data_IF_612636950748
#
_entry.id   IF_612636950748
#
_cell.length_a   1.000
_cell.length_b   1.000
_cell.length_c   1.000
_cell.angle_alpha   90.00
_cell.angle_beta   90.00
_cell.angle_gamma   90.00
#
_symmetry.space_group_name_H-M   'P 1'
#
loop_
_entity.id
_entity.type
_entity.pdbx_description
1 polymer ?
#
# COMPACT_ATOMS: atom_id res chain seq x y z
N UNK A 1 11.74 -29.72 -29.19
CA UNK A 1 12.70 -28.56 -28.80
C UNK A 1 13.04 -28.97 -26.81
N UNK A 2 14.11 -28.79 -27.39
CA UNK A 2 15.52 -28.75 -26.19
C UNK A 2 14.99 -27.34 -24.93
N UNK A 3 14.82 -27.60 -23.99
CA UNK A 3 14.51 -26.56 -22.98
C UNK A 3 15.84 -26.27 -22.51
N UNK A 4 15.81 -24.78 -22.53
CA UNK A 4 17.28 -24.67 -21.80
C UNK A 4 17.24 -24.75 -20.45
N UNK A 5 18.35 -24.86 -19.89
CA UNK A 5 18.26 -25.13 -18.34
C UNK A 5 17.68 -23.79 -17.98
N UNK A 6 16.91 -24.11 -16.72
CA UNK A 6 16.46 -22.47 -16.07
C UNK A 6 17.78 -21.91 -14.85
N UNK A 7 18.06 -21.34 -15.07
CA UNK A 7 19.34 -21.06 -14.40
C UNK A 7 19.37 -19.80 -13.39
N UNK A 8 20.15 -19.39 -12.50
CA UNK A 8 19.83 -17.90 -11.87
C UNK A 8 21.32 -17.50 -12.75
N UNK A 9 21.12 -16.10 -12.41
CA UNK A 9 22.28 -15.34 -13.73
C UNK A 9 23.42 -14.55 -13.13
N UNK A 10 24.50 -14.09 -12.64
CA UNK A 10 25.07 -13.21 -11.88
C UNK A 10 25.76 -12.53 -13.03
N UNK A 11 25.47 -11.15 -12.96
CA UNK A 11 26.19 -10.23 -13.48
C UNK A 11 27.25 -9.16 -13.16
N UNK A 12 28.37 -9.35 -13.16
CA UNK A 12 29.59 -8.66 -12.36
C UNK A 12 29.37 -7.19 -11.79
N UNK A 13 29.15 -6.83 -13.14
CA UNK A 13 29.49 -5.55 -13.47
C UNK A 13 28.23 -4.78 -14.76
N UNK A 14 27.26 -4.03 -14.41
CA UNK A 14 25.97 -3.63 -15.26
C UNK A 14 25.50 -2.36 -14.50
N UNK A 15 25.32 -1.83 -16.01
CA UNK A 15 24.28 -0.45 -15.55
C UNK A 15 23.13 -0.44 -15.66
N UNK A 16 22.39 -0.55 -14.77
CA UNK A 16 20.95 -0.93 -14.56
C UNK A 16 20.23 0.77 -14.83
N UNK A 17 18.79 1.14 -14.93
CA UNK A 17 17.88 2.19 -14.90
C UNK A 17 16.75 1.74 -14.75
N UNK A 18 16.89 2.05 -13.13
CA UNK A 18 15.91 1.76 -12.33
C UNK A 18 14.67 3.07 -12.28
N UNK A 19 13.49 2.38 -13.11
CA UNK A 19 12.26 3.58 -12.82
C UNK A 19 11.78 3.38 -11.40
N UNK A 20 11.64 4.74 -10.80
CA UNK A 20 10.97 4.60 -9.59
C UNK A 20 9.77 5.52 -9.29
N UNK A 21 8.51 5.08 -9.55
CA UNK A 21 7.47 5.76 -9.35
C UNK A 21 6.76 6.04 -8.18
N UNK A 22 6.14 7.23 -8.06
CA UNK A 22 4.80 7.13 -7.69
C UNK A 22 3.44 6.30 -7.54
N UNK A 23 2.74 5.87 -6.68
CA UNK A 23 1.63 5.05 -6.92
C UNK A 23 0.39 6.22 -7.42
N UNK A 24 0.10 7.49 -7.39
CA UNK A 24 -0.42 8.86 -7.53
C UNK A 24 0.60 9.46 -8.18
N UNK A 25 -0.38 10.68 -9.07
CA UNK A 25 0.73 12.00 -9.30
C UNK A 25 0.55 12.98 -8.10
N UNK A 26 2.16 13.91 -8.05
CA UNK A 26 2.91 14.07 -6.88
C UNK A 26 3.51 14.98 -6.89
N UNK A 27 4.75 15.21 -6.08
CA UNK A 27 5.77 15.91 -6.52
C UNK A 27 6.97 15.54 -6.36
N UNK A 28 7.69 15.82 -7.80
CA UNK A 28 9.48 14.73 -7.71
C UNK A 28 9.98 16.13 -6.83
N UNK A 29 11.54 15.63 -6.23
CA UNK A 29 12.04 16.67 -5.40
C UNK A 29 13.41 16.41 -5.98
N UNK A 30 13.95 15.62 -6.99
CA UNK A 30 15.11 15.70 -7.74
C UNK A 30 14.97 16.32 -8.97
N UNK A 31 16.65 16.64 -9.81
CA UNK A 31 16.32 17.17 -11.07
C UNK A 31 17.26 16.31 -11.69
N UNK A 32 17.20 15.85 -13.25
CA UNK A 32 18.01 15.50 -13.86
C UNK A 32 19.40 15.63 -13.70
N UNK A 33 20.21 14.27 -13.34
CA UNK A 33 21.89 14.95 -13.10
C UNK A 33 22.35 14.99 -11.92
N UNK A 34 20.99 14.62 -10.34
CA UNK A 34 21.38 14.64 -9.30
C UNK A 34 22.15 13.52 -9.02
N UNK A 35 22.89 13.46 -7.60
CA UNK A 35 23.46 12.12 -7.17
C UNK A 35 22.76 11.94 -5.97
N UNK A 36 22.38 10.45 -5.66
CA UNK A 36 21.11 10.08 -5.05
C UNK A 36 21.47 9.06 -3.82
N UNK A 37 21.41 8.61 -3.01
CA UNK A 37 21.42 7.59 -1.56
C UNK A 37 20.62 6.88 -2.18
N UNK A 38 20.15 5.06 -1.47
CA UNK A 38 19.07 4.75 -1.45
C UNK A 38 18.56 5.13 -0.26
N UNK A 39 18.17 5.63 0.36
CA UNK A 39 17.64 6.01 1.58
C UNK A 39 16.90 7.60 1.05
N UNK A 40 17.22 8.05 0.01
CA UNK A 40 16.89 9.31 -0.21
C UNK A 40 15.68 9.65 -0.84
N UNK A 41 14.90 10.58 -0.45
CA UNK A 41 13.40 10.61 -0.88
C UNK A 41 13.40 11.18 -2.36
N UNK A 42 13.12 10.56 -3.29
CA UNK A 42 13.05 11.82 -4.53
C UNK A 42 11.96 12.13 -5.22
N UNK A 43 10.71 11.77 -4.70
CA UNK A 43 9.32 12.31 -4.79
C UNK A 43 8.25 11.86 -3.81
N UNK A 44 7.33 12.52 -3.55
CA UNK A 44 5.98 12.25 -3.23
C UNK A 44 4.91 12.74 -3.15
N UNK A 45 3.90 11.93 -2.61
CA UNK A 45 2.20 11.80 -3.47
C UNK A 45 1.43 11.94 -1.97
N UNK A 46 0.54 12.30 -2.37
CA UNK A 46 -0.85 11.82 -1.21
C UNK A 46 -1.73 10.78 -1.70
N UNK A 47 -2.14 9.87 -1.16
CA UNK A 47 -3.03 9.04 -1.61
C UNK A 47 -4.30 9.66 -1.53
N UNK A 48 -4.99 9.09 -2.67
CA UNK A 48 -6.55 9.74 -2.67
C UNK A 48 -7.33 9.03 -1.39
N UNK A 49 -8.69 10.01 -1.17
CA UNK A 49 -9.43 8.95 -0.26
C UNK A 49 -10.11 8.15 -0.67
N UNK A 50 -9.68 6.80 0.25
CA UNK A 50 -10.55 5.67 -0.27
C UNK A 50 -11.71 5.59 0.67
N UNK A 51 -12.93 4.52 0.06
CA UNK A 51 -13.62 4.41 1.01
C UNK A 51 -13.85 2.83 1.14
N UNK A 52 -13.65 2.34 2.46
CA UNK A 52 -13.66 1.05 2.75
C UNK A 52 -14.80 0.62 3.48
N UNK A 53 -15.71 -0.84 3.08
CA UNK A 53 -16.83 -1.02 3.39
C UNK A 53 -16.04 -2.08 4.17
N UNK A 54 -16.90 -2.36 5.18
CA UNK A 54 -16.51 -3.55 6.14
C UNK A 54 -18.45 -3.86 6.84
N UNK A 55 -18.32 -5.39 6.04
CA UNK A 55 -19.68 -6.10 6.77
C UNK A 55 -19.95 -6.35 7.82
N UNK A 56 -20.39 -5.41 9.07
CA UNK A 56 -20.29 -6.29 10.43
C UNK A 56 -21.12 -7.01 10.79
N UNK A 57 -22.43 -7.13 9.59
CA UNK A 57 -23.36 -8.77 10.01
C UNK A 57 -22.60 -9.57 9.69
N UNK A 58 -22.14 -10.14 7.95
CA UNK A 58 -21.11 -10.99 8.10
C UNK A 58 -19.91 -11.14 8.91
N UNK A 59 -19.00 -10.77 9.45
CA UNK A 59 -18.38 -10.10 10.26
C UNK A 59 -18.22 -11.25 11.67
N UNK A 60 -19.81 -10.46 12.03
CA UNK A 60 -20.30 -10.95 13.59
C UNK A 60 -21.44 -11.88 13.96
N UNK A 61 -21.68 -12.47 12.37
CA UNK A 61 -22.28 -13.33 12.23
C UNK A 61 -24.00 -13.01 13.03
N UNK A 62 -24.40 -12.16 12.58
CA UNK A 62 -25.94 -11.39 13.41
C UNK A 62 -26.42 -11.15 12.23
N UNK A 63 -27.52 -10.66 12.23
CA UNK A 63 -29.16 -10.38 11.19
C UNK A 63 -28.43 -8.58 10.76
N UNK A 64 -29.16 -7.74 9.83
CA UNK A 64 -28.36 -6.74 9.68
C UNK A 64 -29.16 -5.63 10.20
N UNK A 65 -30.42 -6.00 10.87
CA UNK A 65 -31.63 -5.35 12.40
C UNK A 65 -30.58 -5.16 13.42
N UNK A 66 -29.80 -6.26 13.77
CA UNK A 66 -28.99 -6.00 14.98
C UNK A 66 -27.22 -5.19 14.72
N UNK A 67 -27.08 -4.86 13.66
CA UNK A 67 -25.60 -4.16 13.63
C UNK A 67 -25.65 -2.84 14.71
N UNK A 68 -27.38 -2.20 13.93
CA UNK A 68 -27.14 -0.65 15.10
C UNK A 68 -26.92 -1.19 16.89
N UNK A 69 -27.17 -2.06 17.15
CA UNK A 69 -27.29 -2.24 18.57
C UNK A 69 -26.09 -2.58 18.98
N UNK A 70 -24.62 -3.51 18.28
CA UNK A 70 -23.61 -3.76 18.51
C UNK A 70 -22.44 -2.73 17.90
N UNK A 71 -22.63 -1.69 17.47
CA UNK A 71 -22.18 -0.18 17.27
C UNK A 71 -21.11 0.23 18.50
N UNK A 72 -20.06 0.22 18.05
CA UNK A 72 -18.85 0.63 19.18
C UNK A 72 -18.75 2.03 18.79
N UNK A 73 -18.96 2.81 17.78
CA UNK A 73 -18.60 4.07 16.82
C UNK A 73 -19.57 4.79 16.05
N UNK A 74 -19.30 6.57 16.26
CA UNK A 74 -20.52 6.47 15.81
C UNK A 74 -20.48 7.52 13.92
N UNK A 75 -21.50 7.56 13.24
CA UNK A 75 -20.75 8.64 11.81
C UNK A 75 -20.33 9.86 12.47
N UNK A 76 -19.35 10.04 11.66
CA UNK A 76 -18.30 11.16 11.88
C UNK A 76 -17.34 11.13 12.68
N UNK A 77 -17.37 10.16 13.69
CA UNK A 77 -16.23 9.98 14.16
C UNK A 77 -15.29 9.50 13.23
N UNK A 78 -13.62 10.01 14.25
CA UNK A 78 -12.10 8.97 13.41
C UNK A 78 -12.12 8.00 14.20
N UNK A 79 -11.33 7.01 13.77
CA UNK A 79 -10.89 5.69 14.41
C UNK A 79 -9.89 5.37 13.77
N UNK A 80 -8.76 4.62 14.70
CA UNK A 80 -7.44 4.48 14.56
C UNK A 80 -7.48 3.13 14.02
N UNK A 81 -6.33 1.87 13.28
CA UNK A 81 -6.45 1.25 12.64
C UNK A 81 -6.00 0.01 14.21
N UNK A 82 -6.94 -1.17 14.05
CA UNK A 82 -7.09 -1.69 15.01
C UNK A 82 -8.01 -1.56 15.81
N UNK A 83 -9.06 -0.38 16.02
CA UNK A 83 -9.94 0.38 16.71
C UNK A 83 -11.33 -0.81 16.41
N UNK A 84 -11.54 -0.97 17.81
CA UNK A 84 -13.14 -1.83 17.67
C UNK A 84 -13.98 -1.13 17.12
N UNK A 85 -14.78 -1.58 15.62
CA UNK A 85 -16.32 -0.61 15.42
C UNK A 85 -17.29 -1.42 15.94
N UNK A 86 -17.29 -2.97 15.81
CA UNK A 86 -18.70 -3.22 16.45
C UNK A 86 -18.09 -4.43 17.50
N UNK A 87 -18.90 -5.20 18.35
CA UNK A 87 -18.95 -6.27 18.99
C UNK A 87 -20.69 -6.70 19.69
N UNK A 88 -19.97 -7.91 19.46
CA UNK A 88 -21.63 -8.75 19.77
C UNK A 88 -20.84 -9.86 21.08
N UNK A 89 -22.09 -10.23 21.63
CA UNK A 89 -22.64 -11.65 22.40
C UNK A 89 -21.51 -11.33 23.95
N UNK A 90 -21.97 -12.31 25.19
CA UNK A 90 -21.81 -12.66 26.01
C UNK A 90 -19.79 -11.94 26.75
N UNK A 91 -19.90 -10.79 27.13
CA UNK A 91 -18.43 -10.17 27.05
C UNK A 91 -17.83 -9.69 25.78
N UNK A 92 -18.68 -9.21 25.00
CA UNK A 92 -17.87 -9.20 23.66
C UNK A 92 -16.99 -10.21 23.01
N UNK A 93 -17.33 -10.85 23.04
CA UNK A 93 -16.08 -12.05 22.40
C UNK A 93 -16.06 -11.70 21.17
N UNK A 94 -16.82 -11.63 20.19
CA UNK A 94 -17.12 -10.79 19.00
C UNK A 94 -16.96 -9.99 18.26
N UNK A 95 -15.67 -9.55 18.29
CA UNK A 95 -15.05 -7.99 17.72
C UNK A 95 -14.97 -7.53 16.56
N UNK A 96 -15.08 -7.19 15.60
CA UNK A 96 -15.01 -6.57 14.43
C UNK A 96 -14.07 -5.06 14.73
N UNK A 97 -12.83 -5.09 13.91
CA UNK A 97 -12.36 -4.13 14.54
C UNK A 97 -11.88 -3.63 13.09
N UNK A 98 -11.39 -2.25 12.80
CA UNK A 98 -10.75 -1.80 11.38
C UNK A 98 -9.78 -1.94 11.02
N UNK A 99 -9.12 -2.22 9.63
CA UNK A 99 -8.00 -2.31 9.14
C UNK A 99 -6.98 -1.06 9.33
N UNK A 100 -7.74 -0.13 9.18
CA UNK A 100 -7.48 1.01 8.44
C UNK A 100 -7.12 2.50 10.00
N UNK A 101 -6.82 3.42 9.42
CA UNK A 101 -6.95 4.65 10.39
C UNK A 101 -8.01 5.55 9.33
N UNK A 102 -9.08 6.13 9.70
CA UNK A 102 -10.24 6.93 8.88
C UNK A 102 -11.08 7.58 9.64
N UNK A 103 -11.86 8.12 9.03
CA UNK A 103 -13.82 8.38 9.46
C UNK A 103 -14.85 7.58 8.72
N UNK A 104 -15.76 6.96 10.26
CA UNK A 104 -17.20 6.87 9.75
C UNK A 104 -17.61 7.87 9.03
N UNK A 105 -17.90 7.33 7.96
CA UNK A 105 -18.81 7.61 7.05
C UNK A 105 -20.23 7.59 6.98
N UNK A 106 -20.92 6.21 7.04
CA UNK A 106 -21.94 5.79 7.01
C UNK A 106 -22.13 4.79 7.78
N UNK A 107 -23.29 3.84 8.14
CA UNK A 107 -23.59 2.92 8.52
C UNK A 107 -24.85 2.36 7.55
N UNK A 108 -25.14 1.52 6.63
CA UNK A 108 -25.97 1.37 5.76
C UNK A 108 -26.05 -0.10 5.65
N UNK A 109 -27.43 -0.86 5.62
CA UNK A 109 -27.33 -2.70 4.98
C UNK A 109 -26.11 -3.44 6.01
N UNK A 110 -26.11 -3.20 7.32
CA UNK A 110 -25.34 -4.21 7.88
C UNK A 110 -23.88 -3.59 7.48
N UNK A 111 -23.64 -3.28 7.02
CA UNK A 111 -22.13 -2.33 6.57
C UNK A 111 -22.08 -1.17 7.11
N UNK A 112 -20.90 -0.96 7.42
CA UNK A 112 -19.85 0.94 7.80
C UNK A 112 -18.64 0.70 7.08
N UNK A 113 -18.80 2.24 6.37
CA UNK A 113 -18.17 2.98 5.29
C UNK A 113 -17.26 3.94 6.00
N UNK A 114 -16.16 3.51 6.36
CA UNK A 114 -14.73 4.60 6.72
C UNK A 114 -14.18 5.25 4.53
N UNK A 115 -14.52 6.24 5.72
CA UNK A 115 -13.30 7.46 4.94
C UNK A 115 -11.65 7.14 5.30
N UNK A 116 -11.32 6.63 4.34
CA UNK A 116 -9.53 6.63 4.74
C UNK A 116 -8.87 8.07 4.55
N UNK A 117 -8.28 8.18 5.25
CA UNK A 117 -7.56 9.81 5.70
C UNK A 117 -6.28 9.52 4.75
N UNK A 118 -6.12 10.65 4.00
CA UNK A 118 -5.14 10.85 3.05
C UNK A 118 -3.82 10.42 3.61
N UNK A 119 -2.92 9.49 2.90
CA UNK A 119 -2.06 9.19 3.24
C UNK A 119 -0.92 10.04 2.71
N UNK A 120 0.59 10.50 3.31
CA UNK A 120 1.97 10.67 2.80
C UNK A 120 2.34 9.76 2.21
N UNK A 121 3.07 9.31 0.94
CA UNK A 121 3.75 8.18 0.51
C UNK A 121 4.58 8.96 0.06
N UNK A 122 6.06 8.51 0.67
CA UNK A 122 7.52 8.82 0.08
C UNK A 122 8.04 7.82 -0.59
N UNK A 123 8.33 8.50 -2.25
CA UNK A 123 9.20 7.34 -2.87
C UNK A 123 10.81 7.53 -2.52
N UNK A 124 11.06 6.50 -2.09
CA UNK A 124 12.78 6.22 -2.22
C UNK A 124 13.19 5.75 -3.13
N UNK A 125 14.65 6.20 -3.49
CA UNK A 125 15.47 5.74 -5.07
C UNK A 125 15.72 4.60 -4.78
N UNK A 126 16.00 3.95 -3.36
CA UNK A 126 16.12 2.18 -3.35
C UNK A 126 17.71 2.15 -3.78
N UNK A 127 18.59 2.58 -4.54
CA UNK A 127 19.53 1.88 -5.02
C UNK A 127 20.25 3.80 -5.38
N UNK A 128 21.87 3.63 -5.23
CA UNK A 128 22.69 4.57 -5.00
C UNK A 128 23.21 4.83 -6.29
N UNK A 129 22.95 6.42 -7.07
CA UNK A 129 23.19 6.18 -8.52
C UNK A 129 22.88 7.83 -8.67
N UNK A 130 22.97 7.89 -10.08
CA UNK A 130 22.42 9.30 -10.66
C UNK A 130 21.17 9.34 -11.53
N UNK A 131 20.61 10.53 -11.33
CA UNK A 131 19.28 10.65 -11.81
C UNK A 131 19.24 10.90 -12.93
N UNK A 132 18.96 9.84 -13.79
CA UNK A 132 19.11 9.88 -15.48
C UNK A 132 18.23 10.47 -16.48
N UNK A 133 16.95 10.44 -15.43
CA UNK A 133 15.58 11.30 -15.75
C UNK A 133 14.41 11.57 -15.38
N UNK A 134 14.18 12.66 -15.21
CA UNK A 134 12.85 12.62 -14.49
C UNK A 134 11.61 12.88 -14.88
N UNK A 135 10.50 12.02 -14.59
CA UNK A 135 9.36 11.77 -14.90
C UNK A 135 8.15 12.68 -14.38
N UNK A 136 8.00 13.72 -14.67
CA UNK A 136 7.37 14.96 -14.35
C UNK A 136 5.40 14.82 -13.14
N UNK A 137 5.80 14.70 -11.99
CA UNK A 137 4.50 14.65 -11.27
C UNK A 137 4.61 12.78 -10.67
N UNK A 138 5.46 11.98 -10.95
CA UNK A 138 5.79 10.57 -10.96
C UNK A 138 6.78 10.23 -10.52
N UNK A 139 7.67 10.67 -10.35
CA UNK A 139 9.44 10.33 -9.80
C UNK A 139 10.80 10.46 -10.43
N UNK A 140 11.36 9.20 -11.16
CA UNK A 140 12.58 9.25 -11.46
C UNK A 140 13.16 8.07 -11.90
N UNK A 141 14.03 7.99 -12.91
CA UNK A 141 15.29 6.86 -13.27
C UNK A 141 16.22 7.11 -12.90
N UNK A 142 16.69 6.15 -12.06
CA UNK A 142 18.40 6.18 -11.40
C UNK A 142 18.61 5.06 -12.12
N UNK A 143 20.20 5.77 -12.69
CA UNK A 143 21.38 4.72 -13.69
C UNK A 143 22.27 4.66 -12.55
N UNK A 144 22.35 3.30 -12.08
CA UNK A 144 23.70 2.72 -11.62
C UNK A 144 24.86 1.93 -12.22
N UNK A 145 26.02 1.41 -11.14
CA UNK A 145 26.68 0.53 -11.76
C UNK A 145 26.21 -0.59 -10.78
N UNK A 146 25.75 -1.35 -11.24
CA UNK A 146 25.78 -2.39 -9.79
C UNK A 146 26.04 -4.32 -10.50
N UNK A 147 26.17 -5.01 -8.91
CA UNK A 147 26.04 -6.31 -9.14
C UNK A 147 24.68 -6.89 -9.47
N UNK A 148 24.57 -7.48 -10.03
CA UNK A 148 22.92 -7.73 -10.65
C UNK A 148 22.50 -9.47 -10.49
N UNK A 149 21.81 -9.78 -9.66
CA UNK A 149 21.66 -11.10 -10.05
C UNK A 149 19.75 -11.42 -10.07
N UNK A 150 19.95 -11.99 -10.68
CA UNK A 150 18.60 -12.79 -11.80
C UNK A 150 18.24 -14.30 -11.03
N UNK A 151 17.48 -14.44 -9.95
CA UNK A 151 16.85 -15.32 -9.70
C UNK A 151 15.72 -16.43 -10.68
N UNK A 152 15.51 -17.44 -10.87
CA UNK A 152 14.10 -17.94 -11.42
C UNK A 152 13.79 -18.81 -10.13
N UNK A 153 12.30 -18.72 -10.58
CA UNK A 153 11.63 -19.25 -9.82
C UNK A 153 10.40 -20.22 -10.28
N UNK A 154 10.00 -20.98 -9.42
CA UNK A 154 8.84 -22.14 -10.07
C UNK A 154 8.10 -22.06 -9.06
N UNK A 155 6.44 -22.10 -9.51
CA UNK A 155 5.02 -23.03 -8.77
C UNK A 155 4.71 -24.08 -9.86
N UNK A 156 5.06 -25.20 -9.00
CA UNK A 156 4.96 -26.33 -9.19
C UNK A 156 3.07 -26.25 -10.37
N UNK A 157 3.02 -27.67 -10.67
CA UNK A 157 1.37 -27.13 -10.91
C UNK A 157 0.77 -27.95 -9.97
N UNK A 158 -0.34 -27.60 -9.52
CA UNK A 158 -1.49 -27.88 -8.26
C UNK A 158 -2.04 -29.20 -8.52
#
# INVERSE_FOLDING_TARGET
MRAEPVASRLYVQTVVEQERRLPEAGEVLVSAGDWVRAEDVIARCETPRRVRVIDLAAELGIAVGRVPRSLRVTVGQEVQAGEVLAATGLMGWRTVRTPVAGRVAEVAAGRLFIEELPQKVELQALLPGQVSQVIPGWGAVIRATVSRVVGVWGCGEP
#
